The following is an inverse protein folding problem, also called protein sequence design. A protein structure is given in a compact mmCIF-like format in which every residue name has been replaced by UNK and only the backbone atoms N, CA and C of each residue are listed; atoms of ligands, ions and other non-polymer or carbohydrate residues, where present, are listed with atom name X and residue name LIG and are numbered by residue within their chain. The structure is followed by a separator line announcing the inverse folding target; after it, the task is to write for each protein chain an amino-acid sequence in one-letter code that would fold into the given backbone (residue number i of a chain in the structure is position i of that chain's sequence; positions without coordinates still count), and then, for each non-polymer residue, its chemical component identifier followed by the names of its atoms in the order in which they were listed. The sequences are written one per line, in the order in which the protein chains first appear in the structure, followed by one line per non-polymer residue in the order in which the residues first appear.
data_IF_742465821031
#
_entry.id   IF_742465821031
#
_cell.length_a   1.000
_cell.length_b   1.000
_cell.length_c   1.000
_cell.angle_alpha   90.00
_cell.angle_beta   90.00
_cell.angle_gamma   90.00
#
_symmetry.space_group_name_H-M   'P 1'
#
loop_
_entity.id
_entity.type
_entity.pdbx_description
1 polymer ?
#
# COMPACT_ATOMS: atom_id res chain seq x y z
N UNK A 1 -0.63 -17.74 -24.64
CA UNK A 1 -1.63 -17.59 -23.59
C UNK A 1 -0.48 -17.91 -22.10
N UNK A 2 0.34 -17.04 -21.79
CA UNK A 2 0.85 -17.43 -20.49
C UNK A 2 1.54 -15.76 -20.20
N UNK A 3 0.82 -14.68 -20.42
CA UNK A 3 1.59 -13.61 -20.35
C UNK A 3 0.86 -12.67 -18.68
N UNK A 4 -0.21 -13.36 -18.57
CA UNK A 4 -1.72 -12.99 -17.72
C UNK A 4 -1.49 -13.29 -16.31
N UNK A 5 -1.19 -15.10 -15.99
CA UNK A 5 -1.42 -15.36 -14.87
C UNK A 5 -0.27 -14.52 -13.74
N UNK A 6 0.97 -13.72 -14.39
CA UNK A 6 2.03 -13.41 -13.08
C UNK A 6 1.80 -11.78 -13.01
N UNK A 7 0.78 -11.22 -13.58
CA UNK A 7 0.80 -9.66 -13.01
C UNK A 7 -0.33 -9.67 -11.83
N UNK A 8 -1.07 -10.92 -11.21
CA UNK A 8 -1.83 -11.02 -10.47
C UNK A 8 -1.12 -10.85 -8.80
N UNK A 9 0.18 -11.06 -8.47
CA UNK A 9 0.56 -11.40 -7.48
C UNK A 9 1.21 -10.46 -6.67
N UNK A 10 1.46 -8.95 -7.54
CA UNK A 10 2.71 -7.95 -7.05
C UNK A 10 1.95 -6.68 -6.63
N UNK A 11 0.36 -6.67 -7.08
CA UNK A 11 -0.59 -5.02 -6.81
C UNK A 11 -0.88 -5.56 -5.40
N UNK A 12 -0.52 -4.24 -4.69
CA UNK A 12 -0.18 -3.71 -3.45
C UNK A 12 -1.15 -2.30 -3.94
N UNK A 13 -1.36 -1.90 -2.78
CA UNK A 13 -1.97 -0.64 -2.20
C UNK A 13 -0.99 1.01 -1.62
N UNK A 14 -1.02 1.54 -2.29
CA UNK A 14 -0.27 2.53 -1.80
C UNK A 14 -0.84 3.34 -1.13
N UNK A 15 -0.85 3.80 0.04
CA UNK A 15 -1.94 4.50 1.29
C UNK A 15 -1.75 6.48 0.62
N UNK A 16 -3.14 6.61 0.37
CA UNK A 16 -3.05 7.80 0.32
C UNK A 16 -3.73 8.63 1.70
N UNK A 17 -5.19 8.20 1.38
CA UNK A 17 -6.10 8.95 2.28
C UNK A 17 -6.71 7.66 2.96
N UNK A 18 -6.42 6.16 3.36
CA UNK A 18 -6.82 4.91 3.46
C UNK A 18 -8.45 4.85 2.97
N UNK A 19 -9.25 5.27 2.63
CA UNK A 19 -10.64 5.30 2.26
C UNK A 19 -11.04 4.43 1.44
N UNK A 20 -10.29 3.71 0.62
CA UNK A 20 -10.38 2.49 -0.60
C UNK A 20 -9.90 1.12 0.51
N UNK A 21 -8.52 1.61 1.18
CA UNK A 21 -8.01 0.57 1.98
C UNK A 21 -8.85 -0.23 3.10
N UNK A 22 -9.01 -1.32 2.87
CA UNK A 22 -9.83 -2.41 3.95
C UNK A 22 -8.28 -2.65 4.93
N UNK A 23 -8.37 -2.78 6.35
CA UNK A 23 -7.29 -3.01 7.28
C UNK A 23 -7.08 -4.51 7.01
N UNK A 24 -7.99 -5.22 6.95
CA UNK A 24 -7.45 -6.48 7.00
C UNK A 24 -7.43 -7.49 5.75
N UNK A 25 -8.37 -7.15 4.81
CA UNK A 25 -8.05 -8.24 3.18
C UNK A 25 -7.18 -7.65 2.41
N UNK A 26 -7.12 -6.36 2.25
CA UNK A 26 -5.84 -5.53 1.35
C UNK A 26 -4.86 -6.04 1.90
N UNK A 27 -4.20 -5.78 0.40
CA UNK A 27 -2.60 -5.72 0.68
C UNK A 27 -1.73 -4.18 0.26
N UNK A 28 -1.74 -4.04 2.01
CA UNK A 28 -1.27 -2.50 2.09
C UNK A 28 0.20 -2.20 3.10
N UNK A 29 -0.09 -3.28 3.93
CA UNK A 29 1.47 -3.65 4.34
C UNK A 29 3.04 -3.85 3.33
N UNK A 30 4.12 -3.15 3.43
CA UNK A 30 5.17 -3.06 3.12
C UNK A 30 6.11 -4.80 2.53
N UNK A 31 5.98 -5.33 4.10
CA UNK A 31 6.89 -5.98 4.63
C UNK A 31 5.63 -7.11 5.22
N UNK A 32 6.15 -8.35 4.75
CA UNK A 32 5.83 -9.68 5.18
C UNK A 32 5.36 -10.79 3.50
N UNK A 33 5.12 -11.40 3.95
CA UNK A 33 4.59 -12.66 2.82
C UNK A 33 3.83 -12.49 1.98
N UNK A 34 2.90 -11.86 2.65
CA UNK A 34 1.11 -11.71 2.20
C UNK A 34 1.03 -10.14 1.92
N UNK A 35 1.74 -9.32 2.18
CA UNK A 35 1.46 -7.81 2.29
C UNK A 35 0.03 -7.66 3.17
N UNK A 36 -0.24 -8.07 4.09
CA UNK A 36 -1.42 -8.21 5.15
C UNK A 36 -0.85 -7.83 6.78
N UNK A 37 -2.05 -7.15 7.49
CA UNK A 37 -1.75 -7.28 8.83
C UNK A 37 -1.92 -9.10 9.02
N UNK A 38 -1.19 -9.06 9.89
CA UNK A 38 -1.52 -10.78 10.50
C UNK A 38 -1.62 -10.75 12.03
N UNK A 39 -2.01 -9.25 13.01
CA UNK A 39 -2.88 -9.16 13.74
C UNK A 39 -4.12 -10.41 13.75
N UNK A 40 -5.04 -10.83 14.77
CA UNK A 40 -5.66 -11.48 14.94
C UNK A 40 -6.93 -10.28 15.16
N UNK A 41 -7.97 -10.27 14.20
CA UNK A 41 -9.36 -9.15 14.34
C UNK A 41 -9.96 -8.88 15.85
N UNK A 42 -9.64 -8.48 16.52
CA UNK A 42 -10.35 -8.09 17.82
C UNK A 42 -10.11 -6.56 18.20
N UNK A 43 -11.45 -6.62 18.10
CA UNK A 43 -11.68 -5.03 18.55
C UNK A 43 -12.13 -3.85 17.58
N UNK A 44 -11.40 -4.04 16.26
CA UNK A 44 -12.66 -3.27 15.20
C UNK A 44 -12.79 -4.51 14.15
N UNK A 45 -13.98 -3.43 13.52
CA UNK A 45 -14.85 -3.88 12.71
C UNK A 45 -14.60 -4.69 11.38
N UNK A 46 -14.90 -5.76 11.14
CA UNK A 46 -14.37 -6.72 9.59
C UNK A 46 -14.29 -5.14 8.59
N UNK A 47 -15.29 -4.61 8.31
CA UNK A 47 -15.05 -3.66 7.29
C UNK A 47 -14.72 -2.12 7.76
N UNK A 48 -13.42 -1.87 8.64
CA UNK A 48 -12.62 -0.87 9.18
C UNK A 48 -12.04 -0.73 7.97
N UNK A 49 -11.60 0.71 7.21
CA UNK A 49 -10.86 1.35 6.81
C UNK A 49 -9.58 1.82 7.32
N UNK A 50 -8.13 1.96 6.81
CA UNK A 50 -6.88 2.46 6.98
C UNK A 50 -7.33 3.99 7.34
N UNK A 51 -8.27 4.70 7.14
CA UNK A 51 -8.60 6.23 7.00
C UNK A 51 -8.61 6.03 8.45
N UNK A 52 -9.25 5.16 9.37
CA UNK A 52 -9.83 5.14 10.63
C UNK A 52 -8.07 5.16 11.61
N UNK A 53 -7.38 4.47 10.95
CA UNK A 53 -5.98 4.47 11.73
C UNK A 53 -4.79 5.45 11.73
N UNK A 54 -5.74 6.36 10.45
CA UNK A 54 -4.71 8.29 10.09
C UNK A 54 -5.48 8.84 11.16
N UNK A 55 -4.56 10.06 11.35
CA UNK A 55 -5.41 11.55 11.71
C UNK A 55 -5.21 12.29 10.52
N UNK A 56 -6.50 12.85 10.23
CA UNK A 56 -6.43 13.54 9.24
C UNK A 56 -5.70 14.96 9.33
N UNK A 57 -5.30 15.47 10.63
CA UNK A 57 -4.98 16.86 10.85
C UNK A 57 -3.46 16.98 10.69
N UNK A 58 -2.94 15.83 11.21
CA UNK A 58 -1.66 15.82 11.78
C UNK A 58 -0.90 15.15 10.48
N UNK A 59 -1.48 14.28 9.66
CA UNK A 59 -1.47 13.25 8.73
C UNK A 59 -0.33 12.48 9.14
N UNK A 60 -0.69 11.77 10.71
CA UNK A 60 0.31 10.82 11.06
C UNK A 60 -0.67 9.28 11.13
N UNK A 61 -0.08 8.96 11.83
CA UNK A 61 -0.54 7.18 12.51
C UNK A 61 -1.16 7.56 13.82
N UNK A 62 -2.01 7.12 14.03
CA UNK A 62 -2.88 6.98 15.30
C UNK A 62 -2.16 5.90 15.84
N UNK A 63 -1.08 6.07 16.59
CA UNK A 63 -0.04 4.95 17.41
C UNK A 63 -1.14 4.44 18.62
N UNK A 64 -1.44 5.33 19.38
CA UNK A 64 -2.43 4.48 20.69
C UNK A 64 -3.36 3.75 20.13
N UNK A 65 -4.06 3.87 18.50
CA UNK A 65 -5.15 3.08 18.62
C UNK A 65 -4.59 1.56 17.98
N UNK A 66 -3.49 1.81 17.03
CA UNK A 66 -2.44 0.71 16.50
C UNK A 66 -2.16 0.05 17.53
N UNK A 67 -1.11 0.60 18.82
CA UNK A 67 -0.90 -0.04 19.71
C UNK A 67 -1.88 -1.23 20.63
N UNK A 68 -3.26 -0.80 20.85
CA UNK A 68 -4.58 -1.46 21.41
C UNK A 68 -5.28 -2.70 20.60
N UNK A 69 -4.77 -2.20 18.95
CA UNK A 69 -5.40 -3.39 18.01
C UNK A 69 -4.89 -4.34 17.20
N UNK A 70 -3.36 -3.98 17.42
CA UNK A 70 -2.43 -4.39 16.72
C UNK A 70 -0.99 -5.18 17.32
N UNK A 71 -0.66 -6.39 17.10
CA UNK A 71 0.35 -6.34 17.58
C UNK A 71 1.38 -5.98 17.35
N UNK A 72 2.25 -5.66 18.48
CA UNK A 72 3.32 -4.74 18.55
C UNK A 72 4.68 -5.23 16.49
N UNK A 73 4.79 -6.07 16.13
CA UNK A 73 5.35 -6.32 15.21
C UNK A 73 4.63 -5.41 14.17
N UNK A 74 3.27 -5.58 14.06
CA UNK A 74 2.51 -4.93 12.72
C UNK A 74 2.15 -3.57 13.19
N UNK A 75 2.36 -2.97 14.08
CA UNK A 75 2.29 -1.20 15.04
C UNK A 75 3.59 -0.95 14.33
N UNK A 76 4.64 -1.50 14.25
CA UNK A 76 6.28 -0.89 13.79
C UNK A 76 6.13 -0.71 12.44
N UNK A 77 5.46 -2.00 11.63
CA UNK A 77 5.22 -1.94 9.97
C UNK A 77 4.52 -0.86 9.36
N UNK A 78 3.03 -0.74 10.42
CA UNK A 78 2.31 0.35 10.03
C UNK A 78 3.11 2.02 9.96
N UNK A 79 3.48 2.18 11.50
CA UNK A 79 3.96 3.29 11.38
C UNK A 79 5.27 3.90 10.46
N UNK A 80 5.92 2.67 10.06
CA UNK A 80 7.00 2.89 9.46
C UNK A 80 6.37 3.15 7.96
N UNK A 81 5.43 3.05 7.66
CA UNK A 81 4.53 3.70 6.27
C UNK A 81 4.48 5.06 6.37
N UNK A 82 5.39 6.03 5.08
CA UNK A 82 4.83 7.15 5.37
C UNK A 82 4.19 7.71 4.78
N UNK A 83 3.68 8.43 5.43
CA UNK A 83 2.25 9.10 4.92
C UNK A 83 2.35 10.52 4.24
N UNK A 84 2.03 10.53 3.05
CA UNK A 84 2.46 11.87 2.23
C UNK A 84 1.12 13.31 2.89
N UNK A 85 2.38 14.69 3.18
CA UNK A 85 0.95 15.69 3.82
C UNK A 85 0.31 15.44 3.02
N UNK A 86 0.21 15.78 1.74
CA UNK A 86 -0.64 15.97 0.76
C UNK A 86 -1.79 14.91 0.42
N UNK A 87 -2.87 15.17 0.79
CA UNK A 87 -3.73 13.77 0.73
C UNK A 87 -4.07 13.66 -0.54
N UNK A 88 -3.58 12.33 -1.27
CA UNK A 88 -3.96 12.13 -2.59
C UNK A 88 -5.13 10.70 -2.11
N UNK A 89 -5.32 10.22 -3.31
CA UNK A 89 -6.60 9.08 -3.50
C UNK A 89 -5.65 7.35 -2.98
N UNK A 90 -6.54 7.02 -2.70
CA UNK A 90 -5.56 5.75 -2.33
C UNK A 90 -5.39 4.68 -4.17
N UNK A 91 -3.82 4.41 -4.56
CA UNK A 91 -3.36 3.99 -5.60
C UNK A 91 -2.68 2.60 -5.94
N UNK A 92 -3.20 1.34 -6.75
CA UNK A 92 -2.58 0.40 -6.60
C UNK A 92 -1.25 0.30 -7.41
N UNK A 93 -0.49 0.17 -6.69
CA UNK A 93 1.04 0.06 -6.83
C UNK A 93 1.62 -1.43 -7.05
N UNK A 94 2.50 -1.75 -8.39
CA UNK A 94 3.35 -3.17 -8.46
C UNK A 94 4.60 -3.18 -7.56
N UNK A 95 4.65 -4.04 -6.43
CA UNK A 95 5.99 -4.22 -6.11
C UNK A 95 7.45 -4.37 -7.20
N UNK A 96 8.12 -4.54 -6.46
CA UNK A 96 9.56 -3.16 -6.05
C UNK A 96 9.78 -2.37 -7.05
N UNK A 97 9.10 -1.30 -7.60
CA UNK A 97 10.33 -0.40 -8.08
C UNK A 97 11.59 -0.28 -6.89
N UNK A 98 12.20 -1.15 -7.46
CA UNK A 98 14.13 -0.55 -7.11
C UNK A 98 14.09 0.65 -7.36
N UNK A 99 13.99 1.93 -6.61
CA UNK A 99 14.57 3.03 -6.50
C UNK A 99 15.74 3.31 -7.43
N UNK A 100 15.18 3.50 -8.81
CA UNK A 100 15.97 3.83 -9.74
C UNK A 100 15.18 4.88 -10.46
N UNK A 101 14.96 6.21 -10.94
CA UNK A 101 14.61 6.87 -10.51
C UNK A 101 14.26 6.71 -12.96
N UNK A 102 13.09 6.02 -13.04
CA UNK A 102 12.20 5.79 -14.15
C UNK A 102 11.25 6.60 -14.50
N UNK A 103 11.88 8.34 -14.72
CA UNK A 103 10.91 9.63 -15.43
C UNK A 103 10.86 8.52 -16.28
N UNK A 104 9.37 8.99 -17.08
CA UNK A 104 8.25 8.59 -17.89
C UNK A 104 9.06 8.50 -19.13
N UNK A 105 10.60 7.81 -19.58
CA UNK A 105 10.66 8.31 -21.00
C UNK A 105 11.66 7.13 -21.71
N UNK A 106 11.04 6.02 -21.04
CA UNK A 106 11.68 4.30 -21.64
C UNK A 106 10.18 4.00 -22.58
N UNK A 107 8.74 4.10 -22.45
CA UNK A 107 7.90 3.98 -23.37
C UNK A 107 7.75 4.73 -24.53
N UNK A 108 8.52 5.45 -25.14
CA UNK A 108 8.88 6.07 -26.26
C UNK A 108 9.77 5.35 -26.95
N UNK A 109 10.44 4.79 -26.75
CA UNK A 109 11.77 4.17 -27.62
C UNK A 109 11.70 2.78 -28.37
N UNK A 110 10.25 2.05 -27.91
CA UNK A 110 10.20 0.94 -28.51
C UNK A 110 9.22 1.03 -29.40
N UNK A 111 9.00 2.19 -29.98
CA UNK A 111 7.73 2.47 -30.97
C UNK A 111 8.45 3.47 -32.43
N UNK A 112 9.86 2.93 -31.99
CA UNK A 112 10.83 3.93 -33.45
C UNK A 112 11.47 3.36 -33.95
N UNK A 113 11.44 1.90 -33.85
CA UNK A 113 12.30 1.09 -35.13
C UNK A 113 11.59 -0.41 -35.48
N UNK A 114 10.56 -0.25 -36.33
CA UNK A 114 10.32 -0.77 -37.29
C UNK A 114 9.12 -0.12 -38.12
N UNK A 115 10.05 1.01 -39.00
CA UNK A 115 9.77 1.45 -39.96
C UNK A 115 11.16 1.46 -41.01
N UNK A 116 11.78 0.33 -41.39
CA UNK A 116 12.15 0.56 -43.15
C UNK A 116 12.72 -0.43 -43.17
#
# INVERSE_FOLDING_TARGET
MAAQCVVREGIRWRIGDGKQIGIWWDKWIPEGPDYKVKTQMDGLNWDARVESLIDEETRTWKSSLLQRHFQPKDCKRIIHIPLSRHPFEDTRVWGPEKQRGYSVKSAYYLWGEMRL
#
